data_IF_507217337385
#
_entry.id   IF_507217337385
#
_cell.length_a   1.000
_cell.length_b   1.000
_cell.length_c   1.000
_cell.angle_alpha   90.00
_cell.angle_beta   90.00
_cell.angle_gamma   90.00
#
_symmetry.space_group_name_H-M   'P 1'
#
loop_
_entity.id
_entity.type
_entity.pdbx_description
1 polymer ?
#
# COMPACT_ATOMS: atom_id res chain seq x y z
N UNK A 1 -36.21 80.08 34.53
CA UNK A 1 -36.32 78.98 34.18
C UNK A 1 -37.19 79.13 33.03
N UNK A 2 -35.96 79.00 32.11
CA UNK A 2 -35.77 78.21 31.38
C UNK A 2 -34.62 77.55 30.36
N UNK A 3 -34.71 76.61 29.92
CA UNK A 3 -32.93 76.03 29.10
C UNK A 3 -32.70 74.67 30.19
N UNK A 4 -33.46 73.16 30.10
CA UNK A 4 -32.41 72.18 29.57
C UNK A 4 -33.12 71.02 28.68
N UNK A 5 -33.88 71.04 28.26
CA UNK A 5 -34.15 70.47 27.62
C UNK A 5 -33.39 70.16 25.80
N UNK A 6 -32.66 70.78 25.46
CA UNK A 6 -31.98 70.80 24.05
C UNK A 6 -30.63 69.39 24.25
N UNK A 7 -29.66 69.49 25.50
CA UNK A 7 -29.20 68.91 25.30
C UNK A 7 -29.03 67.53 25.88
N UNK A 8 -30.43 67.26 26.39
CA UNK A 8 -30.82 65.79 26.83
C UNK A 8 -30.68 65.37 25.98
N UNK A 9 -31.91 65.83 24.42
CA UNK A 9 -32.16 65.10 23.59
C UNK A 9 -31.23 64.89 22.57
N UNK A 10 -30.18 65.80 22.28
CA UNK A 10 -29.17 65.28 21.32
C UNK A 10 -28.05 64.34 22.00
N UNK A 11 -28.00 64.12 22.98
CA UNK A 11 -27.22 63.37 23.83
C UNK A 11 -28.22 61.90 23.34
N UNK A 12 -28.96 61.39 23.30
CA UNK A 12 -30.36 60.61 23.34
C UNK A 12 -30.12 59.92 22.21
N UNK A 13 -30.41 60.64 20.78
CA UNK A 13 -29.95 60.53 20.01
C UNK A 13 -28.80 60.62 19.19
N UNK A 14 -27.62 60.79 20.05
CA UNK A 14 -26.41 60.72 19.98
C UNK A 14 -25.88 59.06 20.46
N UNK A 15 -26.56 58.68 21.25
CA UNK A 15 -26.54 57.00 21.72
C UNK A 15 -27.05 56.28 21.21
N UNK A 16 -28.38 56.55 20.67
CA UNK A 16 -28.98 56.20 20.35
C UNK A 16 -28.58 55.39 18.58
N UNK A 17 -27.79 56.54 17.52
CA UNK A 17 -26.91 56.40 16.93
C UNK A 17 -25.97 55.75 16.46
N UNK A 18 -24.51 55.52 17.82
CA UNK A 18 -23.99 54.46 18.68
C UNK A 18 -24.41 53.44 18.50
N UNK A 19 -25.80 53.19 19.11
CA UNK A 19 -25.83 51.81 19.56
C UNK A 19 -26.02 51.32 18.13
N UNK A 20 -26.82 51.61 17.17
CA UNK A 20 -27.08 51.47 15.51
C UNK A 20 -26.04 51.52 14.66
N UNK A 21 -25.14 51.90 15.01
CA UNK A 21 -23.67 51.64 14.51
C UNK A 21 -22.84 50.42 15.35
N UNK A 22 -23.05 50.27 16.27
CA UNK A 22 -22.50 49.18 17.30
C UNK A 22 -23.05 47.33 16.36
N UNK A 23 -24.15 48.04 16.08
CA UNK A 23 -25.08 46.71 16.39
C UNK A 23 -25.14 46.44 15.10
N UNK A 24 -24.68 47.54 14.23
CA UNK A 24 -24.53 46.97 12.50
C UNK A 24 -23.42 46.58 12.12
N UNK A 25 -22.38 46.82 12.74
CA UNK A 25 -20.23 46.96 12.98
C UNK A 25 -21.10 44.84 13.44
N UNK A 26 -21.39 44.29 14.18
CA UNK A 26 -21.85 43.14 15.09
C UNK A 26 -22.36 42.34 14.06
N UNK A 27 -23.19 43.14 13.43
CA UNK A 27 -23.89 42.01 12.08
C UNK A 27 -23.23 41.94 11.31
N UNK A 28 -22.38 42.89 10.61
CA UNK A 28 -21.59 42.58 9.88
C UNK A 28 -20.15 41.80 10.12
N UNK A 29 -19.81 41.50 11.32
CA UNK A 29 -19.06 40.76 11.60
C UNK A 29 -19.51 38.90 11.93
N UNK A 30 -20.77 38.79 12.10
CA UNK A 30 -21.77 37.97 12.52
C UNK A 30 -21.65 37.34 11.10
N UNK A 31 -22.27 38.21 9.93
CA UNK A 31 -22.27 37.80 8.62
C UNK A 31 -20.94 37.39 8.03
N UNK A 32 -20.10 37.79 8.09
CA UNK A 32 -18.38 37.49 7.61
C UNK A 32 -18.09 36.25 8.26
N UNK A 33 -18.35 36.08 10.05
CA UNK A 33 -17.98 34.92 10.32
C UNK A 33 -18.93 33.39 10.11
N UNK A 34 -20.40 33.92 9.07
CA UNK A 34 -20.91 32.91 8.88
C UNK A 34 -20.70 32.19 7.91
N UNK A 35 -20.45 33.39 7.04
CA UNK A 35 -19.56 33.24 5.14
C UNK A 35 -18.87 32.35 5.08
N UNK A 36 -17.71 32.98 6.70
CA UNK A 36 -16.12 32.20 6.17
C UNK A 36 -16.24 30.90 6.56
N UNK A 37 -16.90 30.66 7.79
CA UNK A 37 -17.13 29.56 8.03
C UNK A 37 -17.99 28.46 7.24
N UNK A 38 -19.40 29.12 6.68
CA UNK A 38 -19.86 28.00 5.17
C UNK A 38 -18.85 28.09 4.09
N UNK A 39 -17.98 28.88 4.01
CA UNK A 39 -16.96 28.41 3.18
C UNK A 39 -15.82 27.81 2.92
N UNK A 40 -15.41 27.41 4.34
CA UNK A 40 -15.11 26.51 5.18
C UNK A 40 -15.13 24.97 5.12
N UNK A 41 -16.29 24.75 5.21
CA UNK A 41 -17.35 23.82 5.31
C UNK A 41 -17.48 23.05 4.15
N UNK A 42 -17.81 24.22 3.33
CA UNK A 42 -17.92 23.50 1.42
C UNK A 42 -16.81 23.13 0.94
N UNK A 43 -15.39 23.77 1.35
CA UNK A 43 -14.50 23.46 0.88
C UNK A 43 -13.74 22.16 1.66
N UNK A 44 -14.43 21.70 2.69
CA UNK A 44 -13.76 20.45 3.47
C UNK A 44 -14.58 19.19 2.48
N UNK A 45 -16.17 19.76 2.57
CA UNK A 45 -16.93 18.64 1.62
C UNK A 45 -16.47 18.14 0.35
N UNK A 46 -15.85 19.18 -0.45
CA UNK A 46 -15.82 19.10 -2.38
C UNK A 46 -14.25 18.44 -1.76
N UNK A 47 -13.14 18.51 -0.71
CA UNK A 47 -12.07 17.76 -0.12
C UNK A 47 -11.90 16.37 -0.15
N UNK A 48 -13.46 16.25 0.68
CA UNK A 48 -14.01 14.97 0.79
C UNK A 48 -14.23 13.79 -0.22
N UNK A 49 -15.46 14.74 -1.12
CA UNK A 49 -15.84 14.03 -2.32
C UNK A 49 -15.10 13.77 -3.17
N UNK A 50 -13.95 14.29 -3.41
CA UNK A 50 -12.18 14.48 -4.31
C UNK A 50 -11.29 13.37 -3.76
N UNK A 51 -11.41 13.42 -2.58
CA UNK A 51 -10.58 12.05 -1.77
C UNK A 51 -11.35 10.92 -2.06
N UNK A 52 -12.41 10.63 -1.99
CA UNK A 52 -13.42 9.67 -2.55
C UNK A 52 -13.22 8.92 -4.29
N UNK A 53 -13.61 10.08 -4.62
CA UNK A 53 -13.73 10.02 -6.14
C UNK A 53 -12.06 9.28 -6.76
N UNK A 54 -11.00 9.97 -6.14
CA UNK A 54 -9.84 9.50 -6.22
C UNK A 54 -9.65 7.92 -5.95
N UNK A 55 -9.93 7.63 -4.40
CA UNK A 55 -9.71 6.34 -4.20
C UNK A 55 -10.92 5.36 -4.84
N UNK A 56 -11.85 5.76 -5.34
CA UNK A 56 -12.81 4.68 -6.29
C UNK A 56 -11.86 4.77 -7.54
N UNK A 57 -11.11 5.96 -8.61
CA UNK A 57 -10.58 6.07 -9.29
C UNK A 57 -9.56 4.37 -9.28
N UNK A 58 -8.37 4.78 -8.42
CA UNK A 58 -7.74 3.76 -8.02
C UNK A 58 -8.27 2.35 -8.09
N UNK A 59 -9.29 2.30 -6.82
CA UNK A 59 -9.42 1.09 -6.89
C UNK A 59 -10.54 0.40 -8.20
N UNK A 60 -10.78 0.74 -9.02
CA UNK A 60 -11.12 0.53 -10.09
C UNK A 60 -10.43 0.17 -11.30
N UNK A 61 -9.49 1.25 -10.91
CA UNK A 61 -7.88 0.28 -12.16
C UNK A 61 -6.94 -0.23 -11.31
N UNK A 62 -7.41 -0.98 -10.57
CA UNK A 62 -6.58 -2.49 -9.81
C UNK A 62 -7.21 -3.43 -10.68
N UNK A 63 -8.23 -3.60 -10.93
CA UNK A 63 -8.70 -4.56 -12.27
C UNK A 63 -7.99 -4.66 -13.45
N UNK A 64 -7.25 -3.54 -13.62
CA UNK A 64 -6.98 -3.41 -15.62
C UNK A 64 -5.41 -3.39 -14.98
N UNK A 65 -5.00 -3.96 -16.62
CA UNK A 65 -3.66 -3.55 -16.94
C UNK A 65 -2.93 -2.18 -16.48
N UNK A 66 -1.78 -2.40 -16.24
CA UNK A 66 -0.54 -0.99 -16.04
C UNK A 66 -0.68 -0.36 -17.06
N UNK A 67 -0.68 0.74 -17.43
CA UNK A 67 -0.31 1.72 -18.33
C UNK A 67 1.09 1.23 -18.90
N UNK A 68 1.27 1.68 -19.84
CA UNK A 68 2.41 1.60 -20.86
C UNK A 68 3.84 2.07 -20.19
N UNK A 69 4.78 1.65 -20.27
CA UNK A 69 6.08 2.55 -19.81
C UNK A 69 6.10 3.51 -20.51
N UNK A 70 5.91 4.68 -19.95
CA UNK A 70 6.29 6.25 -20.48
C UNK A 70 5.14 6.55 -20.40
N UNK A 71 3.83 5.78 -20.52
CA UNK A 71 2.24 6.59 -20.90
C UNK A 71 1.64 7.73 -19.71
N UNK A 72 1.26 8.70 -20.56
CA UNK A 72 0.77 9.68 -19.15
C UNK A 72 -1.02 9.73 -19.38
N UNK A 73 -1.43 8.86 -18.79
CA UNK A 73 -3.02 9.14 -18.87
C UNK A 73 -3.61 10.54 -18.14
N UNK A 74 -4.53 11.00 -18.78
CA UNK A 74 -4.83 12.39 -17.89
C UNK A 74 -6.51 12.04 -18.37
N UNK A 75 -6.79 12.43 -17.09
CA UNK A 75 -8.12 11.98 -16.92
C UNK A 75 -8.65 13.32 -16.48
N UNK A 76 -9.74 14.02 -16.41
CA UNK A 76 -10.31 15.58 -16.57
C UNK A 76 -11.37 15.35 -15.75
N UNK A 77 -11.32 15.47 -14.09
CA UNK A 77 -12.54 15.74 -13.85
C UNK A 77 -14.22 16.36 -14.47
N UNK A 78 -15.18 16.01 -13.90
CA UNK A 78 -16.29 16.43 -15.22
C UNK A 78 -16.33 18.21 -14.59
N UNK A 79 -16.39 18.86 -15.68
CA UNK A 79 -17.22 20.88 -15.79
C UNK A 79 -18.01 20.67 -14.53
N UNK A 80 -17.85 20.83 -13.20
CA UNK A 80 -19.46 21.41 -12.89
C UNK A 80 -18.79 23.02 -12.21
N UNK A 81 -19.53 24.29 -13.21
CA UNK A 81 -19.01 25.25 -12.69
C UNK A 81 -17.82 26.43 -12.56
N UNK A 82 -17.72 26.88 -11.86
CA UNK A 82 -16.80 27.80 -11.34
C UNK A 82 -15.84 27.08 -10.28
N UNK A 83 -15.51 25.10 -10.57
CA UNK A 83 -14.62 24.71 -9.41
C UNK A 83 -13.16 24.87 -10.07
N UNK A 84 -12.04 24.67 -9.71
CA UNK A 84 -10.94 23.88 -9.85
C UNK A 84 -11.11 22.78 -10.48
N UNK A 85 -10.57 22.65 -12.03
CA UNK A 85 -10.34 21.60 -12.80
C UNK A 85 -9.22 20.70 -12.03
N UNK A 86 -9.72 19.46 -11.87
CA UNK A 86 -7.90 18.66 -11.60
C UNK A 86 -7.85 17.47 -12.53
N UNK A 87 -6.53 16.82 -12.57
CA UNK A 87 -6.66 15.97 -13.40
C UNK A 87 -5.68 14.90 -12.91
N UNK A 88 -6.21 13.50 -13.10
CA UNK A 88 -5.66 12.31 -12.35
C UNK A 88 -4.88 12.15 -13.48
N UNK A 89 -3.43 12.24 -13.46
CA UNK A 89 -2.21 11.58 -13.82
C UNK A 89 -1.68 9.97 -13.67
N UNK A 90 -1.93 9.30 -14.64
CA UNK A 90 -0.87 8.27 -14.34
C UNK A 90 0.21 7.67 -15.11
N UNK A 91 1.04 7.36 -13.84
CA UNK A 91 2.53 7.03 -14.66
C UNK A 91 2.84 5.99 -14.59
N UNK A 92 3.47 4.89 -15.63
CA UNK A 92 4.07 3.63 -15.35
C UNK A 92 5.99 4.16 -15.61
N UNK A 93 6.41 4.01 -14.64
CA UNK A 93 7.84 3.17 -14.90
C UNK A 93 8.30 2.42 -14.53
N UNK A 94 9.66 1.69 -14.86
CA UNK A 94 10.71 0.50 -14.44
C UNK A 94 11.02 1.03 -12.88
N UNK A 95 11.04 0.60 -12.05
CA UNK A 95 11.25 1.02 -10.48
C UNK A 95 12.98 -0.33 -10.29
N UNK A 96 14.14 -0.09 -10.24
CA UNK A 96 15.28 -0.82 -9.71
C UNK A 96 15.24 -1.04 -11.55
N UNK A 97 16.20 -2.72 -11.43
CA UNK A 97 17.18 -3.01 -12.22
C UNK A 97 16.57 -3.49 -13.29
N UNK A 98 14.99 -3.78 -13.17
CA UNK A 98 14.06 -4.45 -14.46
C UNK A 98 12.75 -5.16 -13.63
N UNK A 99 12.74 -5.54 -12.50
CA UNK A 99 11.76 -6.66 -11.79
C UNK A 99 10.88 -5.73 -10.89
N UNK A 100 10.23 -4.33 -11.09
CA UNK A 100 9.88 -3.70 -10.57
C UNK A 100 8.90 -2.84 -11.61
N UNK A 101 7.56 -2.79 -11.78
CA UNK A 101 7.06 -1.52 -12.68
C UNK A 101 6.13 -1.03 -11.49
N UNK A 102 5.94 0.33 -11.32
CA UNK A 102 5.44 0.94 -10.60
C UNK A 102 4.07 1.90 -11.57
N UNK A 103 2.95 1.78 -11.32
CA UNK A 103 1.65 2.44 -11.67
C UNK A 103 1.70 3.89 -10.58
N UNK A 104 1.84 4.82 -10.68
CA UNK A 104 1.90 6.09 -9.70
C UNK A 104 0.26 6.63 -10.78
N UNK A 105 -0.44 6.99 -9.61
CA UNK A 105 -1.60 8.03 -9.78
C UNK A 105 -2.05 9.03 -9.10
N UNK A 106 -1.78 10.20 -9.56
CA UNK A 106 -1.84 11.54 -8.56
C UNK A 106 -2.52 12.37 -9.00
N UNK A 107 -3.37 12.61 -8.53
CA UNK A 107 -4.56 14.06 -8.15
C UNK A 107 -3.69 15.35 -8.32
N UNK A 108 -4.27 16.01 -9.37
CA UNK A 108 -3.47 17.30 -9.58
C UNK A 108 -4.34 18.32 -9.70
N UNK A 109 -4.04 19.74 -9.06
CA UNK A 109 -4.47 21.14 -9.45
C UNK A 109 -4.45 21.29 -10.62
N UNK A 110 -5.12 22.71 -10.84
CA UNK A 110 -4.95 23.42 -12.55
C UNK A 110 -3.07 23.98 -12.21
N UNK A 111 -2.42 23.81 -10.90
CA UNK A 111 -1.41 24.39 -11.01
C UNK A 111 -0.09 23.48 -10.66
N UNK A 112 -0.72 22.44 -11.55
CA UNK A 112 -0.14 21.02 -11.70
C UNK A 112 0.64 20.66 -9.95
N UNK A 113 -0.21 21.58 -8.72
CA UNK A 113 0.02 20.79 -7.97
C UNK A 113 -0.17 19.12 -7.30
N UNK A 114 0.71 18.72 -7.01
CA UNK A 114 0.15 17.35 -6.30
C UNK A 114 -0.62 17.34 -5.10
N UNK A 115 -1.57 16.83 -4.96
CA UNK A 115 -2.81 17.03 -4.00
C UNK A 115 -2.91 15.63 -2.95
N UNK A 116 -2.84 14.46 -4.06
CA UNK A 116 -3.08 13.16 -3.49
C UNK A 116 -1.95 12.32 -4.53
N UNK A 117 -1.20 11.16 -3.84
CA UNK A 117 -0.52 10.09 -4.61
C UNK A 117 -1.06 9.01 -4.20
N UNK A 118 -1.25 7.75 -5.23
CA UNK A 118 -1.08 6.40 -4.81
C UNK A 118 -0.28 5.60 -5.68
N UNK A 119 0.55 5.12 -5.55
CA UNK A 119 1.34 3.70 -6.14
C UNK A 119 0.82 2.21 -6.43
N UNK A 120 0.78 1.85 -7.39
CA UNK A 120 0.52 -0.05 -7.27
C UNK A 120 2.15 -0.27 -7.68
N UNK A 121 2.38 -1.71 -7.69
CA UNK A 121 3.19 -2.27 -7.82
C UNK A 121 3.08 -3.76 -8.90
N UNK A 122 4.13 -3.77 -10.27
CA UNK A 122 4.12 -4.66 -10.49
C UNK A 122 5.18 -6.03 -9.74
N UNK A 123 5.50 -6.74 -9.49
CA UNK A 123 6.79 -7.58 -9.31
C UNK A 123 7.03 -9.34 -10.23
N UNK A 124 7.79 -8.69 -10.95
CA UNK A 124 8.18 -10.01 -11.96
C UNK A 124 8.55 -11.05 -11.16
N UNK A 125 8.35 -12.25 -11.42
CA UNK A 125 8.42 -13.54 -10.24
C UNK A 125 9.77 -14.02 -11.11
N UNK A 126 11.03 -14.35 -10.13
CA UNK A 126 11.97 -14.97 -10.72
C UNK A 126 11.74 -16.20 -11.11
N UNK A 127 12.38 -16.82 -12.51
CA UNK A 127 11.53 -18.02 -13.41
C UNK A 127 10.36 -17.95 -14.14
N UNK A 128 9.52 -17.28 -13.84
CA UNK A 128 8.76 -16.96 -14.44
C UNK A 128 8.78 -16.17 -16.15
N UNK A 129 8.33 -16.14 -17.02
CA UNK A 129 8.05 -15.77 -18.04
C UNK A 129 9.09 -14.45 -18.54
N UNK A 130 8.99 -13.68 -17.65
CA UNK A 130 9.84 -12.26 -17.59
C UNK A 130 11.08 -12.63 -17.65
N UNK A 131 11.68 -13.71 -16.77
CA UNK A 131 12.88 -14.30 -15.93
C UNK A 131 13.53 -15.57 -16.28
N UNK A 132 13.51 -15.84 -17.76
CA UNK A 132 13.19 -17.46 -17.97
C UNK A 132 14.95 -18.00 -17.32
N UNK A 133 16.22 -17.27 -17.19
CA UNK A 133 16.85 -17.52 -16.47
C UNK A 133 17.48 -17.83 -15.10
N UNK A 134 16.41 -17.26 -14.74
CA UNK A 134 16.58 -18.04 -13.13
C UNK A 134 16.22 -19.48 -13.09
N UNK A 135 16.89 -20.11 -13.49
CA UNK A 135 16.67 -21.85 -13.04
C UNK A 135 17.12 -22.36 -11.53
N UNK A 136 17.02 -21.30 -10.78
CA UNK A 136 17.46 -21.88 -8.77
C UNK A 136 16.16 -22.19 -8.38
N UNK A 137 15.08 -22.84 -9.16
CA UNK A 137 13.44 -23.39 -8.61
C UNK A 137 14.08 -24.27 -7.90
N UNK A 138 13.62 -25.15 -6.74
CA UNK A 138 13.38 -26.61 -6.20
C UNK A 138 12.32 -27.47 -6.71
N UNK A 139 13.06 -28.77 -7.71
CA UNK A 139 12.58 -29.80 -7.74
C UNK A 139 13.24 -30.84 -6.78
N UNK A 140 12.71 -31.60 -6.86
CA UNK A 140 12.63 -33.07 -5.40
C UNK A 140 13.66 -33.78 -6.10
N UNK A 141 14.79 -34.10 -5.33
CA UNK A 141 15.91 -35.17 -5.71
C UNK A 141 17.45 -34.18 -6.06
N UNK A 142 17.43 -32.73 -6.18
CA UNK A 142 18.18 -31.84 -6.54
C UNK A 142 17.99 -30.87 -4.85
N UNK A 143 19.34 -31.23 -4.37
CA UNK A 143 19.02 -30.64 -2.59
C UNK A 143 20.47 -29.12 -2.47
N UNK A 144 21.23 -28.78 -3.71
CA UNK A 144 21.52 -27.83 -4.19
C UNK A 144 21.69 -27.29 -5.09
N UNK A 145 22.13 -25.71 -5.77
CA UNK A 145 21.62 -25.10 -6.83
C UNK A 145 22.73 -24.25 -6.97
N UNK A 146 23.69 -24.81 -7.46
CA UNK A 146 24.70 -23.46 -8.03
C UNK A 146 24.50 -23.07 -9.33
N UNK A 147 23.81 -21.97 -9.59
CA UNK A 147 23.61 -20.78 -10.05
C UNK A 147 23.64 -19.58 -9.58
N UNK A 148 24.21 -18.62 -10.33
CA UNK A 148 23.98 -17.07 -9.90
C UNK A 148 22.81 -16.91 -9.62
N UNK A 149 22.42 -16.69 -8.13
CA UNK A 149 21.40 -16.20 -7.62
C UNK A 149 21.04 -14.66 -8.01
N UNK A 150 20.38 -14.65 -8.63
CA UNK A 150 19.99 -12.87 -8.60
C UNK A 150 19.89 -11.98 -7.43
N UNK A 151 20.58 -11.49 -7.03
CA UNK A 151 20.51 -10.62 -5.80
C UNK A 151 19.31 -9.81 -6.22
N UNK A 152 18.44 -10.43 -5.62
CA UNK A 152 17.79 -9.28 -5.02
C UNK A 152 18.47 -8.30 -4.14
N UNK A 153 19.69 -7.78 -4.88
CA UNK A 153 19.73 -6.27 -4.09
C UNK A 153 18.87 -6.02 -3.39
N UNK A 154 19.49 -5.50 -1.67
CA UNK A 154 18.56 -5.22 -0.83
C UNK A 154 17.63 -3.93 -1.12
N UNK A 155 18.70 -3.27 -1.99
CA UNK A 155 18.16 -1.84 -2.50
C UNK A 155 17.22 -1.78 -3.28
N UNK A 156 17.05 -3.01 -4.27
CA UNK A 156 15.27 -3.20 -5.17
C UNK A 156 14.10 -3.40 -4.50
N UNK A 157 14.05 -3.44 -3.12
CA UNK A 157 13.34 -3.49 -2.34
C UNK A 157 13.08 -1.92 -1.56
N UNK A 158 14.13 -1.61 -1.38
CA UNK A 158 14.13 0.03 -0.27
C UNK A 158 12.97 0.63 -0.68
N UNK A 159 12.62 1.32 -1.61
CA UNK A 159 11.53 1.70 -2.16
C UNK A 159 9.97 1.61 -1.60
N UNK A 160 9.84 0.56 -1.90
CA UNK A 160 8.80 -0.65 -1.42
C UNK A 160 8.42 -0.93 0.28
N UNK A 161 9.73 -1.24 0.21
CA UNK A 161 9.85 -0.75 1.98
C UNK A 161 10.01 0.00 2.88
N UNK A 162 10.39 0.94 2.27
CA UNK A 162 10.04 2.19 2.73
C UNK A 162 8.43 3.13 3.15
N UNK A 163 7.79 2.64 1.97
CA UNK A 163 6.13 3.11 1.98
C UNK A 163 5.02 1.97 2.33
N UNK A 164 5.64 0.68 2.32
CA UNK A 164 4.85 -1.17 2.61
C UNK A 164 4.38 -1.14 4.12
N UNK A 165 3.02 -1.55 4.39
CA UNK A 165 2.60 -1.86 5.71
C UNK A 165 3.46 -2.51 6.27
N UNK A 166 3.69 -2.49 7.56
CA UNK A 166 4.01 -4.11 8.36
C UNK A 166 3.65 -4.86 8.44
N UNK A 167 4.27 -6.20 8.45
CA UNK A 167 3.78 -7.43 8.11
C UNK A 167 2.65 -7.18 9.66
N UNK A 168 1.60 -7.94 9.88
CA UNK A 168 0.27 -7.94 10.78
C UNK A 168 1.32 -8.75 11.72
N UNK A 169 0.70 -8.30 12.94
CA UNK A 169 0.84 -8.91 14.09
C UNK A 169 -0.32 -9.53 14.81
N UNK A 170 0.21 -10.67 15.98
CA UNK A 170 -1.21 -11.22 16.85
C UNK A 170 -2.34 -11.18 16.18
N UNK A 171 -3.61 -10.31 16.74
CA UNK A 171 -4.79 -10.88 16.41
C UNK A 171 -5.15 -10.73 14.90
N UNK A 172 -4.58 -9.49 14.03
CA UNK A 172 -4.53 -9.40 12.73
C UNK A 172 -3.80 -10.32 11.65
N UNK A 173 -3.35 -11.36 12.07
CA UNK A 173 -2.77 -12.35 11.29
C UNK A 173 -3.79 -13.22 11.24
N UNK A 174 -5.19 -13.72 11.95
CA UNK A 174 -6.20 -13.94 11.63
C UNK A 174 -6.81 -13.40 10.29
N UNK A 175 -6.78 -12.24 10.08
CA UNK A 175 -7.76 -11.94 9.15
C UNK A 175 -7.01 -11.64 7.51
N UNK A 176 -7.60 -12.43 6.49
CA UNK A 176 -7.12 -12.26 5.16
C UNK A 176 -5.77 -11.43 4.81
N UNK A 177 -4.97 -11.29 4.15
CA UNK A 177 -4.08 -10.27 3.58
C UNK A 177 -4.62 -10.15 2.66
N UNK A 178 -4.56 -8.66 2.31
CA UNK A 178 -4.75 -7.42 1.77
C UNK A 178 -4.42 -8.37 -0.16
N UNK A 179 -3.47 -8.63 0.21
CA UNK A 179 -2.24 -8.08 -1.11
C UNK A 179 -1.28 -7.58 -1.23
N UNK A 180 -0.73 -6.16 0.06
CA UNK A 180 0.18 -5.67 -0.09
C UNK A 180 1.42 -6.31 -0.37
N UNK A 181 2.20 -5.24 -0.53
CA UNK A 181 3.65 -5.71 0.04
C UNK A 181 4.23 -5.25 1.39
N UNK A 182 4.16 -6.12 2.23
CA UNK A 182 4.47 -6.22 3.61
C UNK A 182 5.85 -6.33 4.03
N UNK A 183 6.43 -5.78 5.08
CA UNK A 183 7.83 -5.78 5.98
C UNK A 183 8.27 -6.32 7.17
N UNK A 184 8.96 -7.32 7.52
CA UNK A 184 9.16 -7.14 8.23
C UNK A 184 10.72 -6.63 8.69
N UNK A 185 10.61 -5.46 9.36
CA UNK A 185 11.63 -4.48 9.08
C UNK A 185 12.70 -4.44 10.41
N UNK A 186 12.47 -5.20 11.38
CA UNK A 186 12.52 -5.15 12.93
C UNK A 186 13.75 -6.13 13.34
N UNK A 187 13.22 -7.35 12.94
CA UNK A 187 13.41 -8.68 13.32
C UNK A 187 13.03 -9.84 12.32
N UNK A 188 13.48 -10.88 12.04
CA UNK A 188 12.50 -12.00 11.18
C UNK A 188 11.33 -12.33 11.33
N UNK A 189 10.65 -12.47 10.34
CA UNK A 189 9.48 -12.83 9.88
C UNK A 189 8.88 -13.89 10.90
N UNK A 190 8.40 -13.60 11.93
CA UNK A 190 7.57 -14.76 12.91
C UNK A 190 6.24 -14.88 12.63
N UNK A 191 6.46 -16.33 12.07
CA UNK A 191 4.66 -17.01 11.95
C UNK A 191 4.79 -17.59 13.80
N UNK A 192 3.77 -17.25 14.40
CA UNK A 192 3.77 -18.14 16.00
C UNK A 192 3.17 -19.41 15.37
N UNK A 193 3.14 -20.30 16.52
CA UNK A 193 2.91 -22.01 16.77
C UNK A 193 1.06 -22.08 16.05
N UNK A 194 0.94 -23.38 15.33
CA UNK A 194 -0.29 -23.37 14.85
C UNK A 194 -1.31 -22.38 14.78
N UNK A 195 -0.87 -21.45 13.73
CA UNK A 195 -1.32 -20.12 13.73
C UNK A 195 -1.79 -20.23 11.60
N UNK A 196 -2.73 -20.24 11.12
CA UNK A 196 -3.45 -19.96 10.33
C UNK A 196 -3.00 -18.49 9.68
N UNK A 197 -2.91 -18.51 8.64
CA UNK A 197 -2.89 -17.09 7.60
C UNK A 197 -3.23 -17.12 6.22
N UNK A 198 -4.52 -16.87 6.15
CA UNK A 198 -4.95 -16.21 4.78
C UNK A 198 -4.97 -15.53 3.80
N UNK A 199 -5.07 -15.48 2.50
CA UNK A 199 -4.69 -14.38 1.56
C UNK A 199 -3.97 -14.22 0.62
N UNK A 200 -3.33 -12.97 0.19
CA UNK A 200 -2.50 -12.91 -0.65
C UNK A 200 -1.76 -11.63 0.15
N UNK A 201 -0.51 -12.29 -0.04
CA UNK A 201 1.00 -11.01 0.12
C UNK A 201 2.22 -11.03 -0.41
N UNK A 202 2.80 -10.48 -0.49
CA UNK A 202 4.16 -10.24 -0.89
C UNK A 202 4.77 -9.74 0.40
N UNK A 203 5.95 -10.49 1.26
CA UNK A 203 6.42 -10.28 2.40
C UNK A 203 7.67 -10.33 2.44
N UNK A 204 8.62 -8.84 2.48
CA UNK A 204 10.04 -8.98 2.98
C UNK A 204 10.43 -9.04 3.87
N UNK A 205 11.14 -10.15 4.27
CA UNK A 205 11.67 -10.42 5.45
C UNK A 205 13.46 -10.38 5.19
N UNK A 206 13.99 -8.98 5.93
CA UNK A 206 15.54 -9.09 5.77
C UNK A 206 16.38 -9.60 6.28
N UNK A 207 15.57 -9.99 7.65
CA UNK A 207 16.17 -11.03 9.10
C UNK A 207 16.22 -12.22 9.17
N UNK A 208 15.76 -12.88 8.04
CA UNK A 208 15.12 -14.20 8.01
C UNK A 208 13.63 -14.32 7.96
N UNK A 209 12.94 -15.59 7.81
CA UNK A 209 11.53 -16.25 7.80
C UNK A 209 11.46 -17.26 8.86
N UNK A 210 10.98 -17.18 10.23
CA UNK A 210 10.52 -18.34 11.08
C UNK A 210 9.35 -18.51 10.61
N UNK A 211 8.71 -20.11 10.41
CA UNK A 211 7.37 -20.52 10.85
C UNK A 211 7.57 -21.25 11.62
N UNK A 212 7.06 -21.18 12.54
CA UNK A 212 6.65 -22.03 13.72
C UNK A 212 6.03 -23.92 13.34
N UNK A 213 6.07 -24.98 14.36
CA UNK A 213 5.33 -25.66 14.14
C UNK A 213 3.37 -25.65 13.99
N UNK A 214 2.93 -26.60 13.25
CA UNK A 214 1.49 -26.74 12.93
C UNK A 214 0.92 -25.20 11.99
N UNK A 215 1.83 -24.21 11.31
CA UNK A 215 1.56 -23.53 10.65
C UNK A 215 0.94 -23.76 9.31
N UNK A 216 0.04 -22.62 8.90
CA UNK A 216 -0.71 -22.86 7.89
C UNK A 216 -0.80 -21.79 7.16
N UNK A 217 -0.41 -21.54 6.19
CA UNK A 217 -0.46 -20.35 5.21
C UNK A 217 -1.44 -20.99 3.65
N UNK A 218 -2.53 -20.15 3.25
CA UNK A 218 -3.03 -20.28 2.36
C UNK A 218 -3.71 -19.36 1.93
N UNK A 219 -3.35 -19.31 0.53
CA UNK A 219 -3.46 -18.22 -0.53
C UNK A 219 -1.62 -18.24 -1.31
N UNK A 220 -2.37 -17.22 -2.41
CA UNK A 220 -0.85 -16.66 -3.09
C UNK A 220 -0.06 -15.84 -2.48
N UNK A 221 1.10 -16.43 -1.66
CA UNK A 221 1.93 -15.92 -1.15
C UNK A 221 3.38 -15.79 -1.56
N UNK A 222 4.33 -14.30 -1.55
CA UNK A 222 5.24 -14.51 -1.95
C UNK A 222 6.01 -14.23 -0.65
N UNK A 223 7.46 -14.93 -0.19
CA UNK A 223 7.97 -14.44 0.83
C UNK A 223 9.75 -14.55 0.67
N UNK A 224 10.05 -13.26 -0.05
CA UNK A 224 11.28 -13.29 0.11
C UNK A 224 12.29 -12.81 1.18
N UNK A 225 13.21 -13.88 1.56
CA UNK A 225 13.90 -13.33 2.89
C UNK A 225 15.29 -13.45 2.47
N UNK A 226 16.12 -12.30 3.01
CA UNK A 226 17.83 -11.97 2.66
C UNK A 226 18.57 -12.89 3.81
N UNK A 227 17.86 -13.78 4.87
CA UNK A 227 18.67 -14.88 5.61
C UNK A 227 17.58 -16.21 5.48
N UNK A 228 17.87 -17.09 6.03
CA UNK A 228 17.53 -18.08 5.89
C UNK A 228 16.05 -18.48 6.72
N UNK A 229 15.45 -19.15 5.75
CA UNK A 229 13.78 -19.70 6.00
C UNK A 229 13.85 -21.01 6.62
N UNK A 230 13.22 -20.96 7.46
CA UNK A 230 12.82 -22.45 8.68
C UNK A 230 11.36 -22.18 8.94
N UNK A 231 11.28 -23.66 8.23
CA UNK A 231 9.23 -24.08 8.72
C UNK A 231 9.70 -25.24 9.67
N UNK A 232 8.66 -24.78 10.46
CA UNK A 232 8.78 -26.03 11.58
C UNK A 232 7.60 -27.58 10.72
N UNK A 233 7.66 -27.87 11.75
CA UNK A 233 7.39 -29.66 11.46
C UNK A 233 5.73 -29.10 11.56
N UNK A 234 5.06 -30.16 10.74
CA UNK A 234 3.40 -30.11 10.27
C UNK A 234 3.17 -28.93 9.76
N UNK A 235 3.87 -27.98 9.16
CA UNK A 235 3.31 -27.14 8.86
C UNK A 235 2.64 -27.24 7.04
N UNK A 236 1.93 -26.22 7.26
CA UNK A 236 0.70 -26.94 5.72
C UNK A 236 0.62 -25.28 4.99
N UNK A 237 1.57 -25.25 3.84
CA UNK A 237 1.96 -24.04 2.96
C UNK A 237 1.33 -24.06 1.52
N UNK A 238 0.15 -23.64 1.16
CA UNK A 238 -0.81 -23.67 0.02
C UNK A 238 -0.78 -22.65 -0.77
N UNK A 239 0.09 -22.34 -2.08
CA UNK A 239 0.23 -21.63 -3.11
C UNK A 239 0.84 -20.39 -2.21
N UNK A 240 2.51 -21.04 -1.63
CA UNK A 240 3.61 -20.13 -1.25
C UNK A 240 4.68 -20.31 -2.58
N UNK A 241 5.11 -18.90 -2.43
CA UNK A 241 6.74 -19.10 -2.70
C UNK A 241 7.61 -18.24 -1.89
N UNK A 242 8.15 -18.93 -1.68
CA UNK A 242 9.37 -19.18 -0.77
C UNK A 242 10.74 -18.68 -1.61
N UNK A 243 11.62 -17.28 -1.49
CA UNK A 243 12.67 -17.14 -1.90
C UNK A 243 13.68 -16.99 -1.18
N UNK A 244 14.96 -17.23 -0.90
CA UNK A 244 15.91 -16.44 -0.60
C UNK A 244 17.70 -17.25 -0.77
N UNK A 245 18.68 -16.16 -0.73
CA UNK A 245 19.62 -16.34 -0.91
C UNK A 245 20.64 -17.71 -0.12
N UNK A 246 20.09 -17.52 1.01
CA UNK A 246 20.22 -18.76 1.80
C UNK A 246 20.15 -19.73 1.72
N UNK A 247 19.50 -20.79 2.92
CA UNK A 247 18.14 -22.01 3.46
C UNK A 247 17.38 -22.28 3.24
N UNK A 248 16.70 -22.58 2.71
CA UNK A 248 15.41 -23.14 3.10
C UNK A 248 15.28 -24.65 4.07
N UNK A 249 14.57 -24.56 5.02
CA UNK A 249 14.39 -25.75 5.93
C UNK A 249 13.48 -25.78 6.19
N UNK A 250 12.57 -27.10 5.75
CA UNK A 250 11.65 -27.86 5.94
C UNK A 250 11.38 -28.37 7.31
N UNK A 251 10.61 -28.59 8.18
CA UNK A 251 10.61 -29.84 9.41
C UNK A 251 9.19 -30.15 8.70
N UNK A 252 10.01 -31.85 10.05
CA UNK A 252 8.96 -33.21 9.35
C UNK A 252 7.90 -33.34 8.99
N UNK A 253 7.24 -33.89 8.69
CA UNK A 253 5.38 -34.36 8.12
C UNK A 253 4.84 -32.74 7.11
N UNK A 254 5.68 -31.74 7.21
CA UNK A 254 5.15 -30.92 6.26
C UNK A 254 4.26 -31.15 4.80
N UNK A 255 3.68 -29.96 4.73
CA UNK A 255 2.73 -29.92 3.19
C UNK A 255 3.35 -29.05 2.58
N UNK A 256 4.24 -28.90 1.64
CA UNK A 256 4.08 -27.56 0.82
C UNK A 256 3.69 -27.65 -0.93
N UNK A 257 2.45 -27.13 -1.16
CA UNK A 257 2.14 -26.73 -2.35
C UNK A 257 2.44 -24.95 -3.06
N UNK A 258 3.81 -25.44 -3.70
CA UNK A 258 4.16 -23.75 -3.85
C UNK A 258 5.37 -24.00 -4.72
N UNK A 259 6.16 -22.76 -4.78
CA UNK A 259 7.93 -22.61 -5.18
C UNK A 259 8.41 -22.71 -3.80
N UNK A 260 9.78 -23.60 -3.91
CA UNK A 260 10.94 -22.83 -3.19
C UNK A 260 12.22 -22.56 -3.73
N UNK A 261 13.00 -21.68 -3.80
CA UNK A 261 14.27 -21.42 -4.18
C UNK A 261 15.03 -20.68 -3.10
N UNK A 262 16.24 -21.51 -3.15
CA UNK A 262 17.04 -21.05 -2.38
C UNK A 262 18.60 -21.01 -2.90
N UNK A 263 19.55 -20.13 -2.38
CA UNK A 263 20.81 -20.26 -3.19
C UNK A 263 21.79 -21.08 -2.38
N UNK A 264 21.62 -21.72 -1.53
CA UNK A 264 22.40 -22.85 -1.06
C UNK A 264 21.74 -23.58 -1.12
N UNK A 265 20.78 -24.26 0.12
CA UNK A 265 19.90 -25.54 0.01
C UNK A 265 18.69 -25.34 0.74
N UNK A 266 18.34 -26.46 -0.23
CA UNK A 266 16.62 -26.79 0.01
C UNK A 266 16.94 -28.35 0.83
N UNK A 267 16.53 -28.04 2.51
CA UNK A 267 16.20 -28.95 3.25
C UNK A 267 15.19 -29.76 3.96
N UNK A 268 14.45 -30.85 3.52
CA UNK A 268 13.07 -31.41 3.69
C UNK A 268 13.14 -32.38 4.69
N UNK A 269 12.34 -31.86 5.84
CA UNK A 269 11.87 -33.34 6.95
C UNK A 269 11.60 -33.90 6.56
N UNK A 270 11.48 -35.17 7.35
CA UNK A 270 10.60 -36.81 6.88
C UNK A 270 9.40 -36.94 6.68
N UNK A 271 8.83 -37.87 6.28
CA UNK A 271 7.57 -37.39 5.75
C UNK A 271 6.92 -36.30 4.98
N UNK A 272 8.00 -35.55 4.71
CA UNK A 272 7.63 -34.30 4.29
C UNK A 272 7.37 -34.26 2.48
N UNK A 273 5.55 -33.71 2.32
CA UNK A 273 5.24 -33.78 0.90
C UNK A 273 5.59 -32.55 0.15
N UNK A 274 5.58 -32.43 -0.70
CA UNK A 274 6.25 -31.14 -1.81
C UNK A 274 5.89 -31.43 -3.28
N UNK A 275 5.02 -30.36 -3.97
CA UNK A 275 4.13 -30.75 -4.77
C UNK A 275 4.63 -29.03 -5.82
N UNK A 276 5.03 -28.52 -6.94
CA UNK A 276 5.33 -27.63 -7.07
C UNK A 276 3.98 -27.03 -7.99
N UNK A 277 4.00 -25.51 -7.80
CA UNK A 277 2.54 -24.49 -8.18
C UNK A 277 3.12 -23.69 -9.33
N UNK A 278 3.42 -24.11 -10.74
CA UNK A 278 3.95 -23.11 -11.49
C UNK A 278 2.57 -21.76 -11.60
N UNK A 279 1.68 -21.85 -10.91
CA UNK A 279 0.58 -20.42 -11.04
C UNK A 279 1.20 -19.67 -10.38
N UNK A 280 2.07 -19.56 -9.52
CA UNK A 280 3.20 -18.74 -8.67
C UNK A 280 3.88 -17.68 -9.33
N UNK A 281 4.58 -18.31 -10.62
CA UNK A 281 5.82 -17.84 -11.70
C UNK A 281 4.91 -16.60 -12.09
N UNK A 282 3.69 -16.22 -12.15
CA UNK A 282 2.89 -14.86 -12.74
C UNK A 282 3.43 -13.67 -11.91
N UNK A 283 3.35 -12.91 -12.38
CA UNK A 283 3.65 -11.70 -11.92
C UNK A 283 2.34 -10.99 -10.41
N UNK A 284 3.29 -10.94 -9.75
CA UNK A 284 2.42 -10.50 -8.80
C UNK A 284 2.14 -8.80 -8.38
N UNK A 285 0.88 -8.29 -8.61
CA UNK A 285 0.41 -7.31 -8.74
C UNK A 285 -0.36 -7.18 -7.22
N UNK A 286 0.02 -5.70 -6.30
CA UNK A 286 -0.07 -5.44 -5.25
C UNK A 286 -1.66 -3.96 -5.58
N UNK A 287 -2.34 -4.28 -4.70
CA UNK A 287 -3.40 -2.88 -4.54
C UNK A 287 -2.90 -1.76 -4.95
N UNK A 288 -3.66 -0.46 -4.45
CA UNK A 288 -3.19 0.81 -4.39
C UNK A 288 -2.59 1.49 -2.85
N UNK A 289 -1.77 1.86 -2.96
CA UNK A 289 -0.65 2.21 -1.29
C UNK A 289 -1.09 3.92 -1.81
N UNK A 290 -1.58 4.16 -0.41
CA UNK A 290 -1.96 5.75 -0.63
C UNK A 290 -0.78 6.58 -0.07
#
# INVERSE_FOLDING_TARGET
MLMDFGRRNGFVAGLILVIIIAAASLIMNLVRSLATRRDKQHFLWQAEQRTALFFSFCKARETEDFARDGDRLVVRCPKSGREPMYRLVVKTRRVGKTLVKEEKTELRSEDDAVLRSASRYEFAIPGGRQHPHYQALFEPGKTTYTADFPLFLEGSFDEICRKGPDFPMGHFLQLPLRGYAYVARKKALQIPLKKTVTGRALVVAPYGAELADGVQLTGPMVIFSFSDIVIGREAVLKKVLLFTPKRVIVGDYSQIDGIMAAGQSVTMGDGTCYRRDESLLAPYRTPYIF
#
